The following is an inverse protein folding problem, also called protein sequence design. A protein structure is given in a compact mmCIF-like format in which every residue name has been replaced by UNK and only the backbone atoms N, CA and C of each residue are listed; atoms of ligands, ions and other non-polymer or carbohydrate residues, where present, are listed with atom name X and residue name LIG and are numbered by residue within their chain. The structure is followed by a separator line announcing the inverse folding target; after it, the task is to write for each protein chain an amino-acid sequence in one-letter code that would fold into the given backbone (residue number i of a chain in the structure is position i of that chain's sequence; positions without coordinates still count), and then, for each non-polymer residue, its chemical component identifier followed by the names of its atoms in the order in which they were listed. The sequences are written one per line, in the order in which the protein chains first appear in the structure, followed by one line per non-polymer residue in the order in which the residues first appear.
data_IF_975825140412
#
_entry.id   IF_975825140412
#
_cell.length_a   1.000
_cell.length_b   1.000
_cell.length_c   1.000
_cell.angle_alpha   90.00
_cell.angle_beta   90.00
_cell.angle_gamma   90.00
#
_symmetry.space_group_name_H-M   'P 1'
#
loop_
_entity.id
_entity.type
_entity.pdbx_description
1 polymer ?
#
# COMPACT_ATOMS: atom_id res chain seq x y z
N UNK A 1 -29.84 -119.08 -6.40
CA UNK A 1 -29.94 -118.07 -7.24
C UNK A 1 -30.62 -116.56 -6.69
N UNK A 2 -32.16 -117.17 -6.01
CA UNK A 2 -32.62 -116.60 -5.25
C UNK A 2 -32.38 -115.77 -4.11
N UNK A 3 -31.33 -116.05 -3.17
CA UNK A 3 -31.01 -115.55 -2.25
C UNK A 3 -29.45 -114.85 -2.61
N UNK A 4 -29.04 -115.02 -3.38
CA UNK A 4 -27.98 -113.91 -3.66
C UNK A 4 -28.07 -112.85 -4.65
N UNK A 5 -29.26 -112.77 -5.27
CA UNK A 5 -29.80 -112.17 -6.02
C UNK A 5 -30.60 -110.52 -4.76
N UNK A 6 -31.07 -111.27 -3.66
CA UNK A 6 -31.49 -110.50 -2.51
C UNK A 6 -30.43 -109.74 -1.70
N UNK A 7 -28.82 -110.38 -1.55
CA UNK A 7 -28.04 -109.80 -0.90
C UNK A 7 -27.72 -108.56 -1.55
N UNK A 8 -27.36 -109.25 -3.10
CA UNK A 8 -27.02 -108.15 -4.13
C UNK A 8 -28.23 -106.94 -4.39
N UNK A 9 -29.71 -107.12 -3.62
CA UNK A 9 -30.56 -105.83 -3.98
C UNK A 9 -30.22 -105.21 -3.20
N UNK A 10 -30.19 -106.15 -1.43
CA UNK A 10 -30.61 -105.32 -0.38
C UNK A 10 -28.78 -104.30 -0.40
N UNK A 11 -27.77 -104.75 -0.71
CA UNK A 11 -26.07 -103.56 -1.22
C UNK A 11 -26.72 -102.47 -1.95
N UNK A 12 -27.58 -102.62 -2.77
CA UNK A 12 -27.33 -101.84 -4.32
C UNK A 12 -28.44 -100.82 -3.40
N UNK A 13 -29.74 -101.27 -2.58
CA UNK A 13 -30.73 -100.69 -2.11
C UNK A 13 -29.84 -99.69 -1.17
N UNK A 14 -29.01 -100.33 0.18
CA UNK A 14 -27.93 -99.20 1.22
C UNK A 14 -27.55 -98.23 0.31
N UNK A 15 -26.91 -98.84 -0.90
CA UNK A 15 -26.48 -97.75 -1.44
C UNK A 15 -26.64 -96.69 -2.49
N UNK A 16 -28.00 -96.89 -2.84
CA UNK A 16 -28.45 -95.81 -3.54
C UNK A 16 -29.21 -94.88 -2.29
N UNK A 17 -29.29 -95.33 -0.63
CA UNK A 17 -29.46 -94.77 0.30
C UNK A 17 -28.80 -93.75 0.91
N UNK A 18 -27.24 -94.36 0.54
CA UNK A 18 -26.29 -93.28 1.09
C UNK A 18 -25.79 -92.71 0.10
N UNK A 19 -26.10 -92.75 -1.26
CA UNK A 19 -26.26 -91.56 -2.55
C UNK A 19 -27.49 -90.62 -2.12
N UNK A 20 -28.26 -90.94 -1.94
CA UNK A 20 -29.15 -90.09 -1.61
C UNK A 20 -28.84 -89.09 -0.73
N UNK A 21 -28.80 -89.26 0.71
CA UNK A 21 -28.11 -88.27 1.73
C UNK A 21 -27.47 -87.69 1.60
N UNK A 22 -26.24 -88.14 0.98
CA UNK A 22 -25.22 -86.81 0.17
C UNK A 22 -25.52 -86.27 -1.12
N UNK A 23 -25.83 -86.81 -1.48
CA UNK A 23 -26.89 -85.63 -2.46
C UNK A 23 -27.59 -84.59 -1.64
N UNK A 24 -28.52 -85.02 -0.81
CA UNK A 24 -29.63 -84.26 0.07
C UNK A 24 -28.68 -83.40 0.84
N UNK A 25 -27.11 -83.54 1.58
CA UNK A 25 -26.09 -82.67 2.41
C UNK A 25 -25.81 -82.13 0.91
N UNK A 26 -25.00 -82.30 -0.28
CA UNK A 26 -24.82 -81.56 -0.80
C UNK A 26 -25.31 -80.64 -1.40
N UNK A 27 -26.52 -80.38 -1.88
CA UNK A 27 -27.46 -79.76 -1.92
C UNK A 27 -27.78 -78.84 -1.23
N UNK A 28 -27.95 -78.51 0.49
CA UNK A 28 -27.85 -78.15 1.79
C UNK A 28 -26.77 -76.89 1.58
N UNK A 29 -25.57 -77.98 1.02
CA UNK A 29 -24.57 -77.01 1.12
C UNK A 29 -24.50 -75.67 -0.12
N UNK A 30 -24.87 -76.32 -1.48
CA UNK A 30 -24.90 -75.41 -2.71
C UNK A 30 -26.07 -74.73 -2.44
N UNK A 31 -27.10 -74.83 -1.56
CA UNK A 31 -27.63 -73.75 -1.14
C UNK A 31 -27.17 -72.64 -0.36
N UNK A 32 -26.78 -72.90 0.90
CA UNK A 32 -26.09 -71.78 2.01
C UNK A 32 -24.67 -71.42 1.22
N UNK A 33 -24.13 -71.81 0.04
CA UNK A 33 -23.21 -71.00 -0.61
C UNK A 33 -23.96 -70.83 -1.69
N UNK A 34 -24.72 -70.88 -2.18
CA UNK A 34 -25.95 -70.26 -2.86
C UNK A 34 -26.05 -68.57 -2.02
N UNK A 35 -26.71 -68.96 -1.08
CA UNK A 35 -27.22 -68.08 -0.20
C UNK A 35 -26.12 -67.34 0.55
N UNK A 36 -25.29 -67.32 0.88
CA UNK A 36 -23.50 -67.03 1.42
C UNK A 36 -23.34 -66.11 0.02
N UNK A 37 -23.33 -66.53 -1.50
CA UNK A 37 -22.25 -66.00 -2.70
C UNK A 37 -23.99 -64.66 -3.01
N UNK A 38 -24.76 -64.52 -2.55
CA UNK A 38 -26.22 -63.30 -3.03
C UNK A 38 -26.07 -62.51 -1.90
N UNK A 39 -25.28 -62.73 -0.61
CA UNK A 39 -25.68 -61.97 0.26
C UNK A 39 -24.43 -60.78 -0.12
N UNK A 40 -22.76 -61.83 -0.20
CA UNK A 40 -21.82 -61.43 -0.46
C UNK A 40 -22.03 -60.24 -1.94
N UNK A 41 -22.60 -60.82 -2.74
CA UNK A 41 -23.02 -59.63 -3.70
C UNK A 41 -23.74 -58.81 -4.07
N UNK A 42 -24.45 -58.71 -3.21
CA UNK A 42 -25.44 -57.52 -2.62
C UNK A 42 -24.52 -56.26 -1.68
N UNK A 43 -23.85 -56.89 -1.05
CA UNK A 43 -23.57 -55.92 0.00
C UNK A 43 -22.08 -55.51 -0.79
N UNK A 44 -21.78 -55.96 -1.74
CA UNK A 44 -20.70 -55.12 -2.46
C UNK A 44 -21.05 -54.61 -3.24
N UNK A 45 -22.52 -54.31 -3.62
CA UNK A 45 -23.25 -53.55 -4.59
C UNK A 45 -23.87 -52.41 -3.51
N UNK A 46 -23.40 -52.84 -2.20
CA UNK A 46 -24.55 -51.61 -1.52
C UNK A 46 -23.14 -50.77 -1.08
N UNK A 47 -22.16 -50.91 -0.81
CA UNK A 47 -20.49 -50.46 -0.89
C UNK A 47 -20.14 -49.71 -2.13
N UNK A 48 -20.89 -50.33 -2.91
CA UNK A 48 -19.96 -49.69 -4.41
C UNK A 48 -20.89 -48.19 -4.29
N UNK A 49 -22.26 -48.38 -4.23
CA UNK A 49 -23.11 -47.38 -4.75
C UNK A 49 -22.93 -46.23 -3.58
N UNK A 50 -22.31 -46.87 -1.70
CA UNK A 50 -21.62 -45.92 -1.14
C UNK A 50 -20.39 -45.17 -1.28
N UNK A 51 -19.50 -45.88 -2.33
CA UNK A 51 -17.69 -45.46 -2.28
C UNK A 51 -18.51 -44.32 -4.08
N UNK A 52 -19.19 -44.41 -4.86
CA UNK A 52 -19.45 -43.84 -6.02
C UNK A 52 -20.09 -42.41 -5.27
N UNK A 53 -20.94 -42.18 -4.21
CA UNK A 53 -21.18 -41.25 -3.91
C UNK A 53 -20.56 -40.45 -3.06
N UNK A 54 -19.48 -40.90 -2.41
CA UNK A 54 -18.26 -40.41 -1.28
C UNK A 54 -17.46 -40.24 -2.34
N UNK A 55 -17.16 -40.39 -3.48
CA UNK A 55 -16.34 -40.19 -4.70
C UNK A 55 -16.64 -38.67 -5.25
N UNK A 56 -17.95 -38.50 -5.37
CA UNK A 56 -18.86 -37.22 -5.80
C UNK A 56 -18.83 -36.35 -4.77
N UNK A 57 -18.35 -36.56 -3.32
CA UNK A 57 -18.05 -35.78 -2.19
C UNK A 57 -19.34 -35.82 -1.30
N UNK A 58 -20.25 -36.27 -1.46
CA UNK A 58 -21.30 -37.17 -0.40
C UNK A 58 -20.60 -37.52 0.32
N UNK A 59 -20.92 -36.90 1.45
CA UNK A 59 -20.23 -37.43 3.07
C UNK A 59 -21.30 -37.56 3.77
N UNK A 60 -22.47 -37.58 3.10
CA UNK A 60 -23.97 -37.82 3.93
C UNK A 60 -23.95 -39.36 4.21
N UNK A 61 -23.67 -40.07 3.32
CA UNK A 61 -23.55 -41.55 3.19
C UNK A 61 -23.36 -42.56 4.38
N UNK A 62 -23.85 -43.61 4.38
CA UNK A 62 -23.19 -44.46 5.05
C UNK A 62 -23.32 -45.90 4.91
N UNK A 63 -22.12 -46.57 4.83
CA UNK A 63 -21.84 -47.81 5.00
C UNK A 63 -22.83 -49.04 5.96
N UNK A 64 -23.36 -49.82 5.49
CA UNK A 64 -23.53 -50.87 6.41
C UNK A 64 -22.32 -51.38 6.95
N UNK A 65 -22.76 -51.80 8.27
CA UNK A 65 -21.58 -52.39 9.36
C UNK A 65 -22.14 -53.79 9.61
N UNK A 66 -23.49 -53.97 9.31
CA UNK A 66 -24.33 -55.45 9.73
C UNK A 66 -24.64 -56.37 8.49
N UNK A 67 -24.09 -56.24 7.93
CA UNK A 67 -24.53 -57.58 6.44
C UNK A 67 -24.56 -58.63 7.01
N UNK A 68 -23.94 -59.89 7.81
CA UNK A 68 -23.93 -60.86 8.52
C UNK A 68 -23.00 -61.86 8.03
N UNK A 69 -21.62 -60.79 7.12
CA UNK A 69 -20.01 -61.30 7.01
C UNK A 69 -19.19 -60.24 7.50
N UNK A 70 -18.52 -60.88 7.83
CA UNK A 70 -17.29 -60.32 9.13
C UNK A 70 -16.85 -59.28 8.30
N UNK A 71 -16.21 -59.97 6.35
CA UNK A 71 -15.35 -58.65 5.77
C UNK A 71 -15.98 -57.78 5.08
N UNK A 72 -17.50 -58.38 5.00
CA UNK A 72 -18.28 -57.06 4.58
C UNK A 72 -18.15 -55.85 5.96
N UNK A 73 -18.62 -56.35 6.77
CA UNK A 73 -18.99 -55.80 7.92
C UNK A 73 -17.78 -54.80 8.71
N UNK A 74 -16.94 -55.56 8.35
CA UNK A 74 -15.03 -54.93 8.51
C UNK A 74 -14.92 -53.55 7.22
N UNK A 75 -15.32 -54.04 6.03
CA UNK A 75 -15.25 -52.79 5.29
C UNK A 75 -16.25 -52.04 4.97
N UNK A 76 -17.29 -52.21 5.89
CA UNK A 76 -18.56 -51.05 6.43
C UNK A 76 -17.24 -50.13 7.37
N UNK A 77 -17.10 -50.42 8.56
CA UNK A 77 -16.30 -49.84 9.49
C UNK A 77 -15.28 -48.81 8.98
N UNK A 78 -14.52 -49.40 8.32
CA UNK A 78 -13.03 -49.00 7.09
C UNK A 78 -13.75 -47.43 6.38
N UNK A 79 -15.20 -47.98 5.60
CA UNK A 79 -15.47 -46.98 4.73
C UNK A 79 -16.50 -45.74 5.74
N UNK A 80 -16.77 -45.81 6.57
CA UNK A 80 -17.64 -45.07 7.34
C UNK A 80 -16.17 -44.36 8.66
N UNK A 81 -15.13 -44.83 8.65
CA UNK A 81 -14.03 -44.53 9.16
C UNK A 81 -13.34 -43.33 7.94
N UNK A 82 -13.22 -43.69 7.06
CA UNK A 82 -12.58 -43.02 5.69
C UNK A 82 -13.83 -41.55 5.79
N UNK A 83 -15.28 -42.22 5.81
CA UNK A 83 -15.99 -41.03 5.53
C UNK A 83 -15.93 -39.87 6.74
N UNK A 84 -15.99 -40.35 7.85
CA UNK A 84 -15.66 -39.19 9.38
C UNK A 84 -14.81 -38.67 8.62
N UNK A 85 -13.30 -38.88 8.64
CA UNK A 85 -11.79 -38.72 8.13
C UNK A 85 -12.19 -37.15 7.80
N UNK A 86 -13.01 -37.23 6.22
CA UNK A 86 -13.12 -36.17 5.14
C UNK A 86 -14.43 -35.68 5.43
N UNK A 87 -14.98 -35.47 6.83
CA UNK A 87 -16.03 -35.05 7.22
C UNK A 87 -15.44 -33.86 8.37
N UNK A 88 -14.04 -34.18 8.93
CA UNK A 88 -13.52 -33.70 10.05
C UNK A 88 -12.59 -32.55 9.26
N UNK A 89 -11.80 -33.03 8.24
CA UNK A 89 -11.53 -31.98 7.02
C UNK A 89 -11.82 -30.93 6.47
N UNK A 90 -13.62 -31.52 5.82
CA UNK A 90 -14.67 -30.29 5.25
C UNK A 90 -15.20 -29.70 6.35
N UNK A 91 -14.87 -30.34 7.81
CA UNK A 91 -15.12 -29.13 8.70
C UNK A 91 -14.00 -28.03 9.14
N UNK A 92 -12.82 -29.03 8.78
CA UNK A 92 -11.43 -27.90 9.02
C UNK A 92 -11.56 -27.02 8.17
N UNK A 93 -11.84 -26.96 6.94
CA UNK A 93 -11.94 -26.15 5.75
C UNK A 93 -12.90 -24.74 5.81
N UNK A 94 -13.98 -25.40 5.98
CA UNK A 94 -15.34 -24.28 6.45
C UNK A 94 -15.28 -23.32 7.52
N UNK A 95 -13.93 -23.59 8.58
CA UNK A 95 -13.76 -22.81 9.81
C UNK A 95 -12.59 -21.83 9.02
N UNK A 96 -11.21 -22.42 8.23
CA UNK A 96 -10.33 -21.94 7.47
C UNK A 96 -10.59 -20.87 6.45
N UNK A 97 -11.75 -21.60 5.69
CA UNK A 97 -12.61 -20.35 4.82
C UNK A 97 -13.14 -19.37 5.76
N UNK A 98 -13.71 -19.70 6.70
CA UNK A 98 -14.54 -18.42 7.72
C UNK A 98 -13.04 -17.29 8.03
N UNK A 99 -12.36 -17.85 8.28
CA UNK A 99 -11.16 -16.59 9.10
C UNK A 99 -10.05 -17.16 9.94
N UNK A 100 -11.25 -18.44 10.70
CA UNK A 100 -10.14 -19.39 11.48
C UNK A 100 -9.50 -20.14 11.64
N UNK A 101 -8.13 -19.34 11.69
CA UNK A 101 -6.67 -20.46 11.28
C UNK A 101 -6.50 -20.96 12.66
N UNK A 102 -7.13 -20.67 14.00
CA UNK A 102 -7.24 -21.68 15.24
C UNK A 102 -7.17 -22.96 15.16
N UNK A 103 -7.94 -23.57 13.58
CA UNK A 103 -7.86 -24.78 13.56
C UNK A 103 -7.17 -25.45 14.24
N UNK A 104 -6.65 -27.16 14.87
CA UNK A 104 -5.98 -28.16 15.04
C UNK A 104 -6.58 -29.10 14.19
N UNK A 105 -5.49 -29.43 13.36
CA UNK A 105 -5.53 -30.78 12.14
C UNK A 105 -4.62 -31.81 12.86
N UNK A 106 -5.77 -33.22 13.53
CA UNK A 106 -5.04 -34.28 14.15
C UNK A 106 -4.71 -35.18 12.79
N UNK A 107 -3.56 -35.17 12.82
CA UNK A 107 -2.87 -36.39 12.37
C UNK A 107 -3.67 -37.91 12.50
N UNK A 108 -4.18 -38.99 12.01
CA UNK A 108 -4.56 -40.07 11.99
C UNK A 108 -3.50 -41.43 11.93
N UNK A 109 -2.62 -41.28 10.85
CA UNK A 109 -1.49 -42.02 10.71
C UNK A 109 -0.72 -41.08 10.30
N UNK A 110 1.00 -42.01 10.30
CA UNK A 110 2.11 -41.61 9.55
C UNK A 110 2.02 -41.51 8.23
N UNK A 111 0.94 -42.03 7.64
CA UNK A 111 0.44 -41.90 5.88
C UNK A 111 -0.17 -41.18 6.17
N UNK A 112 -1.09 -40.40 6.49
CA UNK A 112 -2.35 -39.58 6.48
C UNK A 112 -1.43 -38.14 5.52
N UNK A 113 -1.32 -38.32 4.41
CA UNK A 113 -1.17 -36.96 3.52
C UNK A 113 -1.81 -36.22 3.46
N UNK A 114 -3.11 -36.85 3.37
CA UNK A 114 -4.21 -35.32 3.64
C UNK A 114 -4.05 -34.57 4.85
N UNK A 115 -4.26 -34.87 5.43
CA UNK A 115 -3.58 -34.58 7.16
C UNK A 115 -2.11 -33.55 7.34
N UNK A 116 -1.30 -34.05 6.67
CA UNK A 116 -0.12 -33.52 6.58
C UNK A 116 -0.16 -32.06 5.62
N UNK A 117 -0.86 -32.03 4.63
CA UNK A 117 -0.95 -31.28 3.60
C UNK A 117 -1.88 -30.07 3.90
N UNK A 118 -2.74 -30.59 4.78
CA UNK A 118 -3.65 -29.61 5.78
C UNK A 118 -2.79 -28.67 6.47
N UNK A 119 -2.31 -29.35 7.62
CA UNK A 119 -1.66 -29.25 8.68
C UNK A 119 -0.33 -27.95 7.55
N UNK A 120 0.12 -28.39 7.02
CA UNK A 120 1.01 -27.04 6.07
C UNK A 120 0.59 -25.89 5.92
N UNK A 121 -0.98 -26.29 5.53
CA UNK A 121 -1.28 -24.66 4.86
C UNK A 121 -2.13 -24.19 5.80
N UNK A 122 -2.41 -24.58 6.54
CA UNK A 122 -2.63 -23.60 7.79
C UNK A 122 -1.71 -23.01 8.82
N UNK A 123 -0.33 -23.91 8.65
CA UNK A 123 0.69 -22.96 9.21
C UNK A 123 1.16 -22.07 8.20
N UNK A 124 1.34 -22.25 6.75
CA UNK A 124 1.58 -21.10 5.81
C UNK A 124 0.97 -20.23 5.73
N UNK A 125 -0.65 -20.18 5.93
CA UNK A 125 -1.70 -19.16 6.22
C UNK A 125 -1.53 -18.28 7.36
N UNK A 126 -1.58 -18.58 8.36
CA UNK A 126 -0.82 -18.19 9.91
C UNK A 126 0.38 -17.58 9.66
N UNK A 127 1.18 -17.90 8.78
CA UNK A 127 2.81 -17.09 8.59
C UNK A 127 2.33 -16.01 7.83
N UNK A 128 1.65 -16.42 6.79
CA UNK A 128 0.92 -15.01 5.80
C UNK A 128 0.48 -14.24 6.76
N UNK A 129 -0.43 -14.48 7.57
CA UNK A 129 -1.58 -13.04 8.09
C UNK A 129 -0.50 -12.39 9.05
N UNK A 130 0.29 -13.56 10.17
CA UNK A 130 1.27 -12.66 10.57
C UNK A 130 2.49 -11.57 9.79
N UNK A 131 2.57 -11.90 8.75
CA UNK A 131 3.06 -10.89 8.13
C UNK A 131 3.04 -9.82 7.10
N UNK A 132 1.39 -10.03 7.04
CA UNK A 132 0.83 -9.21 6.57
C UNK A 132 0.30 -8.00 7.47
N UNK A 133 0.34 -8.21 8.60
CA UNK A 133 -0.09 -7.62 10.07
C UNK A 133 0.92 -6.96 10.72
N UNK A 134 2.00 -7.50 10.36
CA UNK A 134 3.79 -6.58 10.48
C UNK A 134 3.92 -5.39 9.73
N UNK A 135 3.55 -5.97 7.78
CA UNK A 135 3.68 -4.66 6.96
C UNK A 135 2.74 -3.93 7.21
N UNK A 136 1.15 -4.41 8.02
CA UNK A 136 0.12 -3.03 8.48
C UNK A 136 1.02 -2.17 9.49
N UNK A 137 1.56 -2.51 10.30
CA UNK A 137 2.14 -1.79 11.49
C UNK A 137 2.47 -0.81 10.95
N UNK A 138 3.88 -1.32 9.89
CA UNK A 138 5.18 -0.47 9.81
C UNK A 138 4.57 0.81 8.65
N UNK A 139 3.06 0.10 7.72
CA UNK A 139 2.75 0.83 7.12
C UNK A 139 2.01 2.41 7.56
N UNK A 140 1.03 2.19 8.87
CA UNK A 140 0.79 2.97 9.95
C UNK A 140 1.95 3.95 10.54
N UNK A 141 3.04 3.27 11.25
CA UNK A 141 4.16 4.33 11.46
C UNK A 141 4.50 5.05 10.59
N UNK A 142 4.85 4.21 9.12
CA UNK A 142 5.36 5.07 8.00
C UNK A 142 4.51 6.20 7.52
N UNK A 143 3.00 6.08 7.82
CA UNK A 143 1.91 7.27 7.68
C UNK A 143 2.13 8.28 8.95
N UNK A 144 1.99 7.83 9.71
CA UNK A 144 2.10 8.81 10.88
C UNK A 144 3.47 9.57 11.18
N UNK A 145 5.11 9.14 10.62
CA UNK A 145 6.20 9.79 10.06
C UNK A 145 5.79 10.49 8.86
N UNK A 146 5.48 10.78 7.98
CA UNK A 146 4.85 11.18 6.82
C UNK A 146 3.75 12.20 7.14
N UNK A 147 2.70 12.02 8.01
CA UNK A 147 1.93 13.30 8.37
C UNK A 147 2.60 14.38 9.34
N UNK A 148 3.36 14.12 10.53
CA UNK A 148 3.68 14.86 11.01
C UNK A 148 5.55 15.61 10.02
N UNK A 149 5.91 14.91 8.92
CA UNK A 149 6.87 15.72 8.34
C UNK A 149 6.25 16.66 7.27
N UNK A 150 5.20 16.85 7.03
CA UNK A 150 3.82 17.78 6.27
C UNK A 150 3.47 18.51 7.58
N UNK A 151 2.81 18.15 8.51
CA UNK A 151 2.81 18.88 9.68
C UNK A 151 4.08 20.26 9.38
N UNK A 152 5.11 19.83 9.78
CA UNK A 152 6.73 20.66 10.06
C UNK A 152 6.85 21.58 8.49
N UNK A 153 6.44 20.61 7.31
CA UNK A 153 6.64 21.19 6.42
C UNK A 153 5.79 22.18 6.01
N UNK A 154 4.75 22.36 6.67
CA UNK A 154 2.91 23.47 6.84
C UNK A 154 4.26 24.18 7.52
N UNK A 155 4.21 24.23 8.73
CA UNK A 155 5.06 25.57 9.46
C UNK A 155 5.95 26.07 8.89
N UNK A 156 6.73 25.51 7.89
CA UNK A 156 7.81 25.88 7.40
C UNK A 156 7.61 27.08 6.12
N UNK A 157 6.54 26.45 5.49
CA UNK A 157 6.04 27.31 4.31
C UNK A 157 5.42 28.49 5.17
N UNK A 158 4.67 28.58 6.14
CA UNK A 158 4.17 29.68 6.98
C UNK A 158 5.30 30.68 7.63
N UNK A 159 6.30 30.32 7.74
CA UNK A 159 7.78 30.74 8.17
C UNK A 159 8.17 31.75 6.36
N UNK A 160 8.30 30.65 5.81
CA UNK A 160 8.73 31.19 4.21
C UNK A 160 7.50 33.00 3.89
N UNK A 161 6.60 32.56 3.62
CA UNK A 161 5.50 33.55 3.60
C UNK A 161 5.96 34.97 4.47
N UNK A 162 6.51 34.95 5.65
CA UNK A 162 6.39 35.62 6.82
C UNK A 162 7.52 36.63 5.91
N UNK A 163 8.19 35.14 5.58
CA UNK A 163 9.90 35.73 5.26
C UNK A 163 9.80 36.76 3.69
N UNK A 164 9.16 36.09 3.03
CA UNK A 164 8.45 36.76 1.79
C UNK A 164 7.91 38.39 1.99
N UNK A 165 7.13 38.18 3.21
CA UNK A 165 6.24 39.77 3.32
C UNK A 165 6.93 40.89 3.53
N UNK A 166 7.97 40.09 4.27
CA UNK A 166 8.88 41.18 5.11
C UNK A 166 10.00 41.62 3.50
N UNK A 167 10.30 40.80 2.92
CA UNK A 167 11.39 41.15 1.71
C UNK A 167 10.52 41.91 0.91
N UNK A 168 9.34 41.88 0.99
CA UNK A 168 8.12 43.18 0.28
C UNK A 168 7.79 44.29 0.49
N UNK A 169 8.33 44.42 2.04
CA UNK A 169 7.99 45.37 2.59
C UNK A 169 9.41 46.41 2.57
N UNK A 170 10.48 45.83 2.86
CA UNK A 170 11.83 46.29 2.71
C UNK A 170 12.08 46.81 1.36
N UNK A 171 12.00 46.22 0.00
CA UNK A 171 11.85 46.32 -1.30
C UNK A 171 10.94 47.82 -1.36
N UNK A 172 9.50 47.93 -1.13
CA UNK A 172 8.93 49.25 -0.98
C UNK A 172 9.47 50.48 -0.53
N UNK A 173 10.50 50.00 0.50
CA UNK A 173 11.05 51.25 1.58
C UNK A 173 12.29 51.75 0.54
N UNK A 174 13.22 50.69 -0.10
CA UNK A 174 13.80 50.91 -1.18
C UNK A 174 13.57 51.35 -2.29
N UNK A 175 12.64 51.13 -2.73
CA UNK A 175 11.42 51.80 -3.92
C UNK A 175 12.03 53.65 -3.68
N UNK A 176 10.89 53.75 -2.25
CA UNK A 176 11.23 55.06 -1.88
C UNK A 176 12.07 55.95 -1.52
N UNK A 177 13.25 55.10 -0.98
CA UNK A 177 14.65 56.31 -0.40
C UNK A 177 15.31 56.29 -2.02
N UNK A 178 15.43 55.48 -2.93
CA UNK A 178 15.85 55.42 -4.57
C UNK A 178 14.99 56.73 -4.78
N UNK A 179 13.86 56.61 -4.86
CA UNK A 179 12.99 57.90 -5.37
C UNK A 179 13.65 59.43 -4.69
N UNK A 180 13.81 59.63 -3.23
CA UNK A 180 13.98 60.28 -2.68
C UNK A 180 15.54 61.00 -3.22
N UNK A 181 16.32 59.99 -2.94
CA UNK A 181 17.98 60.03 -3.90
C UNK A 181 17.88 60.66 -5.35
N UNK A 182 16.36 59.99 -6.05
CA UNK A 182 16.37 60.73 -7.65
C UNK A 182 16.03 62.32 -7.68
N UNK A 183 15.30 62.65 -6.77
CA UNK A 183 14.98 63.82 -6.49
C UNK A 183 15.94 65.35 -6.24
N UNK A 184 16.67 64.55 -5.11
CA UNK A 184 18.06 65.68 -4.50
C UNK A 184 18.99 65.37 -5.40
N UNK A 185 19.41 64.43 -6.29
CA UNK A 185 20.50 64.29 -7.35
C UNK A 185 20.04 65.49 -8.46
N UNK A 186 18.55 65.30 -8.87
CA UNK A 186 17.74 66.17 -9.81
C UNK A 186 17.98 67.65 -8.81
N UNK A 187 17.56 68.54 -8.07
CA UNK A 187 18.27 69.19 -6.99
C UNK A 187 19.75 69.77 -7.11
N UNK A 188 20.45 68.63 -6.72
CA UNK A 188 21.88 68.89 -7.01
C UNK A 188 22.26 69.55 -8.55
N UNK A 189 21.79 69.10 -9.57
CA UNK A 189 22.18 69.31 -11.10
C UNK A 189 21.52 70.37 -10.75
N UNK A 190 20.44 71.26 -10.36
CA UNK A 190 20.01 72.07 -10.97
C UNK A 190 21.09 73.42 -10.29
N UNK A 191 21.21 73.11 -8.85
CA UNK A 191 21.92 73.94 -8.09
C UNK A 191 23.60 74.09 -8.76
N UNK A 192 23.86 72.56 -9.40
CA UNK A 192 25.44 73.05 -10.12
C UNK A 192 24.92 73.69 -11.28
N UNK A 193 24.21 73.82 -12.04
CA UNK A 193 24.08 74.71 -13.33
C UNK A 193 23.99 76.30 -12.71
N UNK A 194 23.05 76.32 -12.05
CA UNK A 194 22.92 77.16 -11.17
C UNK A 194 24.31 78.44 -11.12
N UNK A 195 25.25 77.52 -10.09
CA UNK A 195 26.46 77.91 -9.61
C UNK A 195 27.66 78.39 -11.24
N UNK A 196 27.27 77.38 -12.15
CA UNK A 196 27.89 77.13 -13.04
C UNK A 196 27.68 78.78 -14.02
N UNK A 197 26.22 79.47 -14.04
CA UNK A 197 25.86 79.77 -14.95
C UNK A 197 26.41 81.69 -13.51
N UNK A 198 26.68 81.55 -12.45
CA UNK A 198 26.44 82.37 -11.31
C UNK A 198 28.40 82.59 -11.38
N UNK A 199 29.16 81.70 -11.88
CA UNK A 199 30.09 82.09 -11.59
C UNK A 199 31.02 82.66 -13.33
N UNK A 200 30.21 82.34 -14.55
CA UNK A 200 30.57 82.95 -15.39
C UNK A 200 30.20 84.27 -15.32
N UNK A 201 28.83 84.77 -14.65
CA UNK A 201 28.30 86.18 -14.89
C UNK A 201 29.90 87.39 -13.76
N UNK A 202 30.34 86.05 -13.00
CA UNK A 202 31.12 86.74 -12.25
C UNK A 202 32.82 86.64 -13.16
N UNK A 203 33.46 85.95 -13.92
CA UNK A 203 34.03 85.99 -14.80
C UNK A 203 34.06 86.56 -15.75
N UNK A 204 32.86 87.25 -16.10
CA UNK A 204 32.79 88.26 -17.00
C UNK A 204 33.08 89.69 -16.16
N UNK A 205 32.37 89.98 -15.37
CA UNK A 205 32.64 90.96 -14.64
C UNK A 205 34.16 91.21 -13.89
N UNK A 206 34.85 90.22 -13.53
CA UNK A 206 36.04 90.32 -13.10
C UNK A 206 36.97 90.67 -14.62
N UNK A 207 36.67 89.93 -15.81
CA UNK A 207 37.10 90.25 -16.83
C UNK A 207 37.11 92.23 -17.34
N UNK A 208 35.69 92.31 -16.73
CA UNK A 208 35.48 93.57 -17.17
C UNK A 208 36.45 94.98 -16.10
N UNK A 209 36.61 94.41 -15.08
CA UNK A 209 37.15 95.21 -14.46
C UNK A 209 38.92 95.20 -14.45
N UNK A 210 39.19 95.02 -15.78
CA UNK A 210 40.74 94.79 -16.01
C UNK A 210 41.38 94.01 -15.53
N UNK A 211 42.36 95.22 -14.92
CA UNK A 211 43.92 94.78 -14.07
C UNK A 211 43.20 94.08 -12.88
N UNK A 212 42.55 95.13 -11.76
CA UNK A 212 42.30 94.66 -10.75
C UNK A 212 41.18 93.54 -10.69
N UNK A 213 40.54 92.78 -11.45
CA UNK A 213 39.58 92.09 -11.34
C UNK A 213 40.63 90.08 -11.87
N UNK A 214 41.51 90.64 -12.01
CA UNK A 214 42.64 89.63 -12.72
C UNK A 214 42.64 88.39 -11.69
N UNK A 215 42.66 88.43 -9.92
CA UNK A 215 42.49 87.76 -8.97
C UNK A 215 41.19 86.94 -8.88
N UNK A 216 40.12 87.63 -9.38
CA UNK A 216 38.61 87.31 -9.03
C UNK A 216 37.97 86.60 -10.37
N UNK A 217 38.69 86.72 -11.49
CA UNK A 217 38.68 85.68 -12.83
C UNK A 217 39.51 84.30 -12.55
N UNK A 218 40.35 84.08 -12.19
CA UNK A 218 41.06 82.75 -11.20
C UNK A 218 39.62 81.80 -10.46
N UNK A 219 39.30 83.07 -9.57
CA UNK A 219 38.45 82.27 -8.88
C UNK A 219 37.13 81.84 -9.35
N UNK A 220 36.49 82.62 -10.11
CA UNK A 220 35.56 82.32 -10.81
C UNK A 220 35.43 81.19 -11.83
N UNK A 221 36.69 80.52 -12.98
CA UNK A 221 36.87 79.82 -13.72
C UNK A 221 37.24 78.36 -12.74
N UNK A 222 37.45 78.82 -11.39
CA UNK A 222 37.38 77.49 -10.54
C UNK A 222 36.24 77.37 -10.06
N UNK A 223 35.62 77.64 -9.57
CA UNK A 223 34.26 78.01 -9.48
C UNK A 223 33.16 77.54 -10.40
N UNK A 224 33.54 77.66 -11.70
CA UNK A 224 33.03 77.32 -13.20
C UNK A 224 33.31 75.52 -13.07
N UNK A 225 34.56 74.98 -12.58
CA UNK A 225 35.18 73.94 -12.90
C UNK A 225 34.44 73.01 -11.90
N UNK A 226 34.15 73.07 -10.97
CA UNK A 226 34.13 72.76 -9.12
C UNK A 226 32.05 72.24 -9.65
N UNK A 227 31.82 73.52 -10.39
CA UNK A 227 30.06 73.33 -10.65
C UNK A 227 29.70 72.61 -11.82
N UNK A 228 30.68 72.35 -12.63
CA UNK A 228 30.11 71.85 -14.05
C UNK A 228 30.98 70.00 -13.29
N UNK A 229 31.57 69.75 -12.86
CA UNK A 229 32.09 68.40 -11.87
C UNK A 229 30.67 67.84 -11.12
N UNK A 230 30.63 68.91 -10.45
CA UNK A 230 29.11 68.70 -9.22
C UNK A 230 27.60 67.83 -10.40
N UNK A 231 27.66 68.74 -11.78
CA UNK A 231 26.63 68.72 -12.09
C UNK A 231 26.90 67.21 -12.72
N UNK A 232 28.01 66.62 -13.70
CA UNK A 232 28.35 65.33 -13.71
C UNK A 232 28.36 63.78 -12.36
N UNK A 233 28.95 64.57 -11.08
CA UNK A 233 28.38 63.37 -10.20
C UNK A 233 27.19 63.48 -9.86
N UNK A 234 26.24 64.33 -9.89
CA UNK A 234 24.88 64.29 -9.95
C UNK A 234 24.22 63.31 -10.67
N UNK A 235 24.71 63.62 -11.77
CA UNK A 235 24.02 62.29 -13.10
C UNK A 235 24.58 61.41 -12.96
N UNK A 236 25.77 61.12 -12.35
CA UNK A 236 26.05 59.78 -12.15
C UNK A 236 25.49 59.12 -10.85
N UNK A 237 24.80 59.89 -9.95
CA UNK A 237 24.05 59.70 -8.63
C UNK A 237 22.75 58.91 -9.39
N UNK A 238 22.24 59.78 -10.43
CA UNK A 238 21.08 59.85 -10.80
C UNK A 238 20.40 58.28 -11.48
N UNK A 239 22.04 57.74 -12.18
CA UNK A 239 22.12 56.64 -13.41
C UNK A 239 22.12 55.37 -12.08
N UNK A 240 22.80 55.48 -11.63
CA UNK A 240 22.88 54.45 -10.11
C UNK A 240 21.58 54.22 -9.65
N UNK A 241 20.90 55.37 -9.37
CA UNK A 241 19.54 55.01 -8.62
C UNK A 241 18.29 54.66 -9.54
N UNK A 242 18.39 54.64 -10.77
CA UNK A 242 17.60 54.34 -12.09
C UNK A 242 17.96 53.10 -12.05
N UNK A 243 18.97 52.69 -11.71
CA UNK A 243 19.41 51.39 -12.03
C UNK A 243 19.33 50.49 -10.39
N UNK A 244 19.46 50.72 -9.43
CA UNK A 244 18.66 50.51 -8.18
C UNK A 244 17.20 50.37 -8.29
N UNK A 245 16.67 51.21 -8.89
CA UNK A 245 14.79 51.40 -9.02
C UNK A 245 14.78 50.30 -10.02
N UNK A 246 15.22 50.08 -10.89
CA UNK A 246 14.90 48.89 -11.96
C UNK A 246 15.27 47.48 -11.43
N UNK A 247 16.24 47.17 -10.69
CA UNK A 247 16.99 46.01 -9.76
C UNK A 247 15.96 45.73 -8.82
N UNK A 248 15.68 46.39 -8.01
CA UNK A 248 14.56 46.58 -7.05
C UNK A 248 13.61 46.07 -7.61
N UNK A 249 12.90 46.36 -8.62
CA UNK A 249 11.37 45.99 -9.22
C UNK A 249 11.39 44.78 -9.53
N UNK A 250 12.13 44.46 -10.43
CA UNK A 250 12.44 42.86 -10.58
C UNK A 250 12.73 41.46 -9.57
N UNK A 251 13.18 42.33 -8.47
CA UNK A 251 13.78 41.23 -7.22
C UNK A 251 12.33 41.96 -6.86
N UNK A 252 10.81 42.33 -6.55
CA UNK A 252 9.66 42.25 -6.09
C UNK A 252 8.71 41.42 -6.96
N UNK A 253 9.02 41.04 -8.42
CA UNK A 253 8.31 40.16 -9.33
C UNK A 253 8.92 38.97 -8.90
N UNK A 254 9.96 38.95 -8.74
CA UNK A 254 10.60 37.40 -8.06
C UNK A 254 10.36 36.94 -6.99
N UNK A 255 10.19 37.91 -5.89
CA UNK A 255 9.44 37.52 -4.33
C UNK A 255 8.08 37.40 -4.74
N UNK A 256 7.15 37.96 -5.50
CA UNK A 256 6.16 37.86 -5.97
C UNK A 256 5.30 36.05 -6.35
N UNK A 257 6.38 36.00 -7.54
CA UNK A 257 6.02 34.66 -7.90
C UNK A 257 6.73 33.64 -7.25
N UNK A 258 7.78 33.65 -6.09
CA UNK A 258 7.70 32.37 -5.00
C UNK A 258 6.78 32.91 -3.81
N UNK A 259 5.92 33.93 -3.57
CA UNK A 259 5.11 34.05 -2.50
C UNK A 259 3.53 32.95 -3.66
N UNK A 260 3.82 32.93 -4.73
CA UNK A 260 2.25 31.98 -5.00
C UNK A 260 2.72 30.70 -5.53
N UNK A 261 4.03 30.42 -5.51
CA UNK A 261 4.91 29.02 -5.81
C UNK A 261 4.51 28.33 -3.98
N UNK A 262 4.47 28.94 -3.08
CA UNK A 262 4.40 28.83 -1.78
C UNK A 262 2.81 28.77 -1.41
N UNK A 263 1.99 29.44 -1.96
CA UNK A 263 0.26 28.95 -1.57
C UNK A 263 0.55 27.68 -2.41
N UNK A 264 1.06 27.20 -4.09
CA UNK A 264 0.88 26.34 -4.44
C UNK A 264 1.22 24.84 -3.92
N UNK A 265 2.51 25.43 -2.98
CA UNK A 265 2.98 24.32 -2.17
C UNK A 265 2.16 23.82 -1.40
N UNK A 266 1.68 24.95 -0.69
CA UNK A 266 1.23 24.37 0.32
C UNK A 266 -0.17 23.79 0.77
N UNK A 267 -1.22 24.11 -0.47
CA UNK A 267 -1.78 23.17 -1.14
C UNK A 267 -1.77 22.06 -1.33
N UNK A 268 -0.91 21.43 -2.07
CA UNK A 268 0.20 20.25 -2.17
C UNK A 268 0.42 19.38 -1.22
N UNK A 269 0.87 20.14 -0.04
CA UNK A 269 1.21 19.60 1.18
C UNK A 269 -0.16 18.85 1.85
N UNK A 270 -1.50 20.13 2.12
CA UNK A 270 -2.47 19.47 2.41
C UNK A 270 -2.93 18.32 2.04
N UNK A 271 -2.98 18.35 0.57
CA UNK A 271 -3.00 17.13 -0.07
C UNK A 271 -2.49 15.95 0.34
N UNK A 272 -1.34 15.90 0.54
CA UNK A 272 -0.38 15.04 1.02
C UNK A 272 -1.09 14.83 2.20
N UNK A 273 -1.12 15.36 3.02
CA UNK A 273 -1.56 15.54 4.36
C UNK A 273 -2.91 14.06 4.68
N UNK A 274 -4.03 14.50 3.76
CA UNK A 274 -5.16 13.92 3.18
C UNK A 274 -4.64 12.30 3.20
N UNK A 275 -3.62 12.09 2.20
CA UNK A 275 -3.09 10.79 1.66
C UNK A 275 -3.09 10.08 3.07
N UNK A 276 -1.65 10.55 3.86
CA UNK A 276 -1.44 9.71 4.94
C UNK A 276 -2.62 9.87 5.59
N UNK A 277 -3.53 10.34 5.71
CA UNK A 277 -4.99 9.71 6.98
C UNK A 277 -5.58 9.11 6.09
N UNK A 278 -6.19 8.55 4.76
CA UNK A 278 -6.36 7.68 4.07
C UNK A 278 -5.28 6.39 4.19
N UNK A 279 -4.39 6.40 4.26
CA UNK A 279 -3.64 5.47 4.19
C UNK A 279 -3.45 4.58 5.90
N UNK A 280 -3.44 5.84 6.59
CA UNK A 280 -4.10 5.27 8.45
C UNK A 280 -5.21 4.22 8.45
N UNK A 281 -6.35 4.82 7.89
CA UNK A 281 -7.57 4.49 7.92
C UNK A 281 -7.83 3.40 7.07
N UNK A 282 -7.26 3.30 6.17
CA UNK A 282 -7.16 2.09 5.40
C UNK A 282 -6.50 0.45 5.95
N UNK A 283 -5.51 1.02 6.73
CA UNK A 283 -4.70 -0.27 7.10
C UNK A 283 -5.53 -0.64 8.73
N UNK A 284 -5.96 0.45 9.66
CA UNK A 284 -6.91 0.47 10.70
C UNK A 284 -8.23 -0.53 10.06
N UNK A 285 -8.79 -0.66 8.84
CA UNK A 285 -9.44 -1.43 8.73
C UNK A 285 -9.20 -2.53 7.89
N UNK A 286 -7.60 -3.07 7.37
CA UNK A 286 -6.78 -4.62 7.61
C UNK A 286 -7.01 -5.38 9.03
N UNK A 287 -6.52 -4.27 9.70
CA UNK A 287 -6.32 -4.51 11.31
C UNK A 287 -7.60 -5.06 11.68
N UNK A 288 -8.76 -4.84 11.47
CA UNK A 288 -10.74 -5.21 11.80
C UNK A 288 -10.67 -6.22 11.24
N UNK A 289 -10.06 -6.64 9.87
CA UNK A 289 -10.28 -7.72 9.03
C UNK A 289 -9.26 -8.60 9.43
N UNK A 290 -8.59 -8.72 9.99
CA UNK A 290 -7.41 -9.34 10.59
C UNK A 290 -7.68 -10.19 12.02
N UNK A 291 -8.93 -9.25 12.31
CA UNK A 291 -9.22 -9.94 14.02
C UNK A 291 -10.41 -10.71 13.89
N UNK A 292 -11.09 -10.55 13.11
CA UNK A 292 -12.68 -11.15 12.72
C UNK A 292 -12.54 -12.59 12.43
#
# INVERSE_FOLDING_TARGET
MKLLRKKTQSALEAKVKELEAEVAELKKVNEALHEGSMRVAMGLSDYFAVLQRLSRGDLTVRANEKTGDDLLDQLGVLTNEMIASLEELAASAAKIAAGDLTVDIRLRSEDDHLGKAFMEMVHHLRGRVVNASGSADKAITVAQKGKEVMENTLSKMASVQASIEHATKSMQGLEKWSSEISEIANVMTKIADQTNLLSLNAAIEAARAGESGRGFTIVADEVRKLAQSSTTQAQEISKIVQQVLTDTRKAVEAVNRGAKDIEEGSSLINQSHRMFFEITRAVENIFRELNT
#
